data_IF_434798640382
#
_entry.id   IF_434798640382
#
_cell.length_a   1.000
_cell.length_b   1.000
_cell.length_c   1.000
_cell.angle_alpha   90.00
_cell.angle_beta   90.00
_cell.angle_gamma   90.00
#
_symmetry.space_group_name_H-M   'P 1'
#
loop_
_entity.id
_entity.type
_entity.pdbx_description
1 polymer ?
#
# COMPACT_ATOMS: atom_id res chain seq x y z
N UNK A 1 5.53 10.72 -1.20
CA UNK A 1 6.53 10.38 -0.61
C UNK A 1 6.36 9.24 -1.64
N UNK A 2 7.91 8.05 -1.87
CA UNK A 2 8.13 7.36 -2.23
C UNK A 2 7.26 5.91 -1.20
N UNK A 3 6.46 4.73 -1.70
CA UNK A 3 6.18 3.66 -1.19
C UNK A 3 6.90 2.11 -1.85
N UNK A 4 6.90 1.74 -0.77
CA UNK A 4 8.00 0.50 -1.65
C UNK A 4 7.26 -1.08 -0.46
N UNK A 5 7.56 -1.96 -1.23
CA UNK A 5 7.03 -3.46 -0.72
C UNK A 5 8.25 -3.65 -0.16
N UNK A 6 8.00 -4.04 1.13
CA UNK A 6 9.27 -4.31 2.08
C UNK A 6 9.76 -5.85 1.52
N UNK A 7 8.80 -6.67 1.42
CA UNK A 7 8.96 -7.76 0.88
C UNK A 7 9.06 -8.28 -0.49
N UNK A 8 9.28 -9.03 -1.12
CA UNK A 8 9.21 -9.51 -2.65
C UNK A 8 8.09 -10.75 -3.24
N UNK A 9 7.44 -10.55 -4.01
CA UNK A 9 6.63 -11.22 -4.61
C UNK A 9 6.45 -11.64 -5.88
N UNK A 10 6.03 -13.24 -6.53
CA UNK A 10 5.91 -13.21 -7.79
C UNK A 10 5.72 -12.64 -8.87
N UNK A 11 5.79 -12.41 -9.92
CA UNK A 11 6.33 -11.54 -10.84
C UNK A 11 5.51 -11.84 -12.27
N UNK A 12 4.57 -12.83 -12.64
CA UNK A 12 4.86 -14.25 -13.54
C UNK A 12 5.26 -15.07 -13.13
N UNK A 13 6.37 -15.61 -14.24
CA UNK A 13 7.84 -16.22 -14.39
C UNK A 13 8.85 -15.53 -13.16
N UNK A 14 8.77 -14.14 -13.26
CA UNK A 14 9.70 -13.49 -12.48
C UNK A 14 9.35 -13.20 -10.45
N UNK A 15 10.24 -12.99 -10.35
CA UNK A 15 10.18 -12.14 -8.68
C UNK A 15 10.82 -10.81 -8.50
N UNK A 16 9.72 -10.06 -7.93
CA UNK A 16 9.54 -8.29 -8.13
C UNK A 16 9.61 -7.87 -6.89
N UNK A 17 9.99 -6.67 -6.61
CA UNK A 17 9.67 -5.97 -5.07
C UNK A 17 9.02 -5.21 -6.24
N UNK A 18 8.08 -4.32 -5.60
CA UNK A 18 7.14 -3.34 -5.94
C UNK A 18 7.41 -1.86 -5.30
N UNK A 19 7.62 -0.81 -5.91
CA UNK A 19 7.72 1.00 -5.72
C UNK A 19 6.48 1.66 -6.28
N UNK A 20 5.98 2.55 -5.63
CA UNK A 20 5.06 3.46 -6.01
C UNK A 20 5.42 5.01 -5.81
N UNK A 21 5.93 5.27 -7.15
CA UNK A 21 6.32 6.77 -7.40
C UNK A 21 5.40 7.44 -7.50
N UNK A 22 5.34 9.41 -7.36
CA UNK A 22 4.88 10.17 -7.17
C UNK A 22 4.96 10.80 -8.15
N UNK A 23 4.42 10.71 -9.42
CA UNK A 23 4.52 11.50 -10.70
C UNK A 23 3.42 13.02 -11.15
N UNK A 24 2.81 13.31 -10.37
CA UNK A 24 1.94 14.52 -10.64
C UNK A 24 3.17 15.89 -10.61
N UNK A 25 3.07 17.00 -11.29
CA UNK A 25 3.75 18.10 -10.50
C UNK A 25 3.38 18.56 -9.06
N UNK A 26 2.02 18.41 -8.60
CA UNK A 26 1.74 19.16 -7.00
C UNK A 26 2.36 18.53 -6.63
N UNK A 27 2.22 16.86 -6.51
CA UNK A 27 3.00 16.27 -5.71
C UNK A 27 4.58 16.63 -5.32
N UNK A 28 5.37 16.39 -6.72
CA UNK A 28 6.46 16.88 -6.72
C UNK A 28 7.21 18.16 -5.58
N UNK A 29 6.48 19.68 -5.80
CA UNK A 29 6.10 20.36 -5.19
C UNK A 29 6.20 20.10 -3.51
N UNK A 30 5.95 18.99 -3.48
CA UNK A 30 5.66 18.84 -1.20
C UNK A 30 7.09 18.10 -1.64
N UNK A 31 7.84 17.77 -2.22
CA UNK A 31 9.02 17.23 -1.83
C UNK A 31 10.02 18.04 -1.01
N UNK A 32 10.68 17.51 0.16
CA UNK A 32 11.31 18.02 0.79
C UNK A 32 10.94 18.77 1.38
N UNK A 33 9.34 18.71 2.16
CA UNK A 33 8.71 19.15 2.92
C UNK A 33 8.69 18.31 4.06
N UNK A 34 9.20 19.04 5.60
CA UNK A 34 9.23 18.22 6.65
C UNK A 34 8.17 18.66 7.87
N UNK A 35 7.59 17.46 8.26
CA UNK A 35 6.39 18.06 9.41
C UNK A 35 7.63 18.28 10.74
N UNK A 36 7.10 18.96 11.81
CA UNK A 36 8.11 19.54 13.11
C UNK A 36 7.55 19.57 13.71
N UNK A 37 8.48 19.57 15.12
CA UNK A 37 7.88 18.53 16.38
C UNK A 37 7.07 19.74 17.38
N UNK A 38 6.49 20.63 16.28
CA UNK A 38 5.40 21.37 16.97
C UNK A 38 4.31 21.82 16.05
N UNK A 39 4.26 20.70 14.87
CA UNK A 39 3.32 20.79 14.31
C UNK A 39 1.87 20.02 14.73
N UNK A 40 0.17 20.07 14.47
CA UNK A 40 -0.56 19.38 15.32
C UNK A 40 -0.35 17.55 14.91
N UNK A 41 -0.57 17.02 15.99
CA UNK A 41 -0.91 15.30 15.78
C UNK A 41 -1.86 15.04 14.73
N UNK A 42 -2.33 15.37 14.14
CA UNK A 42 -3.05 15.05 13.24
C UNK A 42 -2.85 16.46 11.25
N UNK A 43 -1.56 16.67 11.60
CA UNK A 43 -0.97 17.35 10.40
C UNK A 43 -0.75 16.94 8.90
N UNK A 44 -0.50 15.09 9.16
CA UNK A 44 -0.15 14.18 7.79
C UNK A 44 -1.36 13.83 7.68
N UNK A 45 -2.16 13.60 8.22
CA UNK A 45 -4.09 13.69 7.64
C UNK A 45 -4.85 14.59 7.69
N UNK A 46 -3.85 16.04 7.50
CA UNK A 46 -5.28 16.67 7.52
C UNK A 46 -4.49 17.34 6.14
N UNK A 47 -3.02 17.54 5.88
CA UNK A 47 -1.86 17.67 4.35
C UNK A 47 -2.81 16.30 3.42
N UNK A 48 -2.68 15.58 3.48
CA UNK A 48 -3.40 14.26 2.90
C UNK A 48 -4.44 14.45 2.12
N UNK A 49 -5.58 14.78 3.10
CA UNK A 49 -6.98 14.90 2.71
C UNK A 49 -6.71 16.62 1.82
N UNK A 50 -6.82 17.60 2.33
CA UNK A 50 -6.62 18.71 2.07
C UNK A 50 -6.15 18.69 -0.05
N UNK A 51 -4.64 17.79 0.00
CA UNK A 51 -4.27 17.59 -1.31
C UNK A 51 -5.13 16.86 -1.95
N UNK A 52 -5.74 15.44 -1.87
CA UNK A 52 -6.58 14.70 -2.37
C UNK A 52 -7.50 15.48 -2.81
N UNK A 53 -8.56 16.15 -1.83
CA UNK A 53 -9.70 16.95 -2.41
C UNK A 53 -9.17 17.73 -3.68
N UNK A 54 -8.45 18.95 -3.45
CA UNK A 54 -7.83 19.95 -4.79
C UNK A 54 -7.26 18.87 -5.91
N UNK A 55 -6.58 17.82 -6.04
CA UNK A 55 -5.58 17.60 -6.67
C UNK A 55 -5.81 15.78 -7.53
N UNK A 56 -5.86 16.09 -8.62
CA UNK A 56 -5.64 14.78 -9.36
C UNK A 56 -4.30 14.47 -9.01
N UNK A 57 -4.10 12.96 -8.10
CA UNK A 57 -2.73 12.03 -7.81
C UNK A 57 -2.44 10.98 -9.20
N UNK A 58 -1.28 11.18 -9.30
CA UNK A 58 -0.59 10.12 -10.20
C UNK A 58 0.92 9.63 -9.79
N UNK A 59 0.73 8.27 -9.80
CA UNK A 59 1.95 7.74 -8.88
C UNK A 59 2.40 6.67 -10.49
N UNK A 60 3.79 6.09 -10.45
CA UNK A 60 4.18 5.16 -11.21
C UNK A 60 4.23 4.05 -10.19
N UNK A 61 3.81 3.02 -10.60
CA UNK A 61 3.54 1.65 -10.56
C UNK A 61 4.77 0.84 -10.94
N UNK A 62 5.63 0.65 -10.25
CA UNK A 62 7.22 -0.23 -10.47
C UNK A 62 7.64 -1.04 -9.76
N UNK A 63 8.23 -2.26 -10.71
CA UNK A 63 8.84 -3.97 -10.64
C UNK A 63 9.98 -3.88 -10.61
N UNK A 64 10.88 -3.72 -9.35
CA UNK A 64 12.36 -4.15 -9.89
C UNK A 64 12.33 -5.32 -9.63
N UNK A 65 13.04 -5.76 -10.33
CA UNK A 65 12.91 -7.69 -10.92
C UNK A 65 14.42 -7.71 -9.78
N UNK A 66 14.15 -9.30 -9.81
CA UNK A 66 15.46 -9.97 -9.16
C UNK A 66 16.28 -10.84 -10.56
N UNK A 67 17.27 -10.32 -10.36
CA UNK A 67 18.26 -10.56 -11.27
C UNK A 67 19.83 -11.43 -10.55
N UNK A 68 19.99 -11.34 -9.26
CA UNK A 68 20.91 -11.62 -8.45
C UNK A 68 20.76 -12.65 -7.08
N UNK A 69 20.30 -13.14 -6.51
CA UNK A 69 19.45 -13.61 -5.24
C UNK A 69 20.77 -13.57 -4.38
N UNK A 70 21.88 -13.72 -4.45
CA UNK A 70 22.88 -13.39 -3.63
C UNK A 70 23.28 -11.78 -3.51
N UNK A 71 22.55 -11.02 -3.75
CA UNK A 71 22.50 -9.81 -3.75
C UNK A 71 21.14 -8.91 -3.84
N UNK A 72 20.07 -9.52 -3.75
CA UNK A 72 18.66 -9.79 -3.81
C UNK A 72 17.95 -10.43 -3.24
N UNK A 73 18.62 -11.03 -1.89
CA UNK A 73 18.49 -12.07 -0.88
C UNK A 73 16.24 -11.74 -0.88
N UNK A 74 15.71 -12.55 -1.36
CA UNK A 74 14.12 -12.69 -0.84
C UNK A 74 13.74 -13.13 0.75
N UNK A 75 14.48 -13.84 1.51
CA UNK A 75 14.21 -14.41 3.13
C UNK A 75 15.11 -13.20 3.90
N UNK A 76 15.98 -12.30 3.31
CA UNK A 76 16.08 -11.37 4.27
C UNK A 76 15.78 -9.99 3.61
N UNK A 77 15.00 -8.85 4.83
CA UNK A 77 14.07 -8.13 4.85
C UNK A 77 15.25 -6.78 4.88
N UNK A 78 16.49 -6.99 5.47
CA UNK A 78 17.44 -6.17 5.96
C UNK A 78 18.19 -5.42 4.99
N UNK A 79 18.23 -6.88 4.08
CA UNK A 79 19.36 -6.30 2.30
C UNK A 79 18.26 -5.43 1.79
N UNK A 80 19.02 -4.11 1.35
CA UNK A 80 18.07 -3.74 0.06
C UNK A 80 18.77 -3.93 -1.10
N UNK A 81 17.75 -3.83 -2.08
CA UNK A 81 18.18 -4.42 -3.65
C UNK A 81 18.83 -2.85 -3.74
N UNK A 82 19.62 -2.82 -4.53
CA UNK A 82 20.38 -1.84 -4.80
C UNK A 82 19.82 -1.04 -6.24
N UNK A 83 18.94 -0.04 -5.76
CA UNK A 83 18.23 0.56 -7.07
C UNK A 83 19.19 1.21 -8.13
N UNK A 84 20.36 1.54 -8.00
CA UNK A 84 20.97 1.59 -9.38
C UNK A 84 21.88 0.45 -10.34
N UNK A 85 21.77 -0.39 -9.66
CA UNK A 85 22.05 -2.05 -10.16
C UNK A 85 20.92 -2.70 -10.53
N UNK A 86 20.17 -2.61 -9.77
CA UNK A 86 18.57 -3.26 -10.51
C UNK A 86 17.43 -1.97 -9.92
N UNK A 87 17.20 -1.13 -11.46
CA UNK A 87 16.47 -0.25 -11.11
C UNK A 87 14.60 -0.60 -11.05
N UNK A 88 14.10 0.18 -10.25
CA UNK A 88 12.82 -0.20 -10.82
C UNK A 88 12.56 0.67 -12.05
N UNK A 89 11.20 -0.19 -12.53
CA UNK A 89 10.73 -0.03 -14.21
C UNK A 89 9.82 -0.14 -13.87
N UNK A 90 8.90 1.15 -14.82
CA UNK A 90 7.30 1.25 -14.38
C UNK A 90 6.54 0.16 -15.59
N UNK A 91 5.81 -0.37 -14.77
CA UNK A 91 4.92 -0.73 -15.64
C UNK A 91 3.27 -0.41 -15.41
N UNK A 92 3.02 0.28 -14.51
CA UNK A 92 1.70 0.71 -14.63
C UNK A 92 1.18 2.30 -13.63
N UNK A 93 0.61 2.83 -14.51
CA UNK A 93 0.38 4.27 -14.02
C UNK A 93 -0.87 4.18 -12.94
N UNK A 94 -0.83 4.40 -11.41
CA UNK A 94 -2.52 4.95 -10.71
C UNK A 94 -2.55 6.37 -11.14
N UNK A 95 -3.37 6.43 -10.55
CA UNK A 95 -4.33 7.57 -11.00
C UNK A 95 -6.03 7.58 -10.13
N UNK A 96 -5.53 8.61 -9.36
CA UNK A 96 -6.76 9.55 -8.29
C UNK A 96 -7.50 10.53 -8.51
N UNK A 97 -8.43 10.65 -8.96
CA UNK A 97 -9.57 12.02 -9.06
C UNK A 97 -9.63 12.84 -7.83
N UNK A 98 -9.36 13.76 -7.98
CA UNK A 98 -9.91 14.77 -6.66
C UNK A 98 -10.55 14.37 -5.76
N UNK A 99 -10.91 13.89 -4.54
CA UNK A 99 -11.75 13.31 -3.18
C UNK A 99 -11.38 13.64 -2.15
N UNK A 100 -12.39 13.34 -1.88
CA UNK A 100 -12.47 13.63 0.09
C UNK A 100 -12.10 12.01 0.56
N UNK A 101 -10.86 12.21 0.76
CA UNK A 101 -10.01 10.44 1.68
C UNK A 101 -10.24 10.53 2.92
N UNK A 102 -11.27 11.68 3.85
CA UNK A 102 -11.20 11.37 5.32
C UNK A 102 -12.90 11.50 5.50
N UNK A 103 -13.71 10.89 5.00
CA UNK A 103 -15.27 11.11 5.32
C UNK A 103 -15.02 9.95 6.81
N UNK A 104 -15.64 10.63 7.92
CA UNK A 104 -16.05 9.94 8.60
C UNK A 104 -16.58 8.77 8.82
N UNK A 105 -18.04 8.46 8.14
CA UNK A 105 -18.38 7.22 8.43
C UNK A 105 -17.89 6.22 7.60
N UNK A 106 -16.93 6.64 6.36
CA UNK A 106 -16.51 5.70 5.53
C UNK A 106 -15.05 5.18 5.82
N UNK A 107 -14.40 6.30 6.34
CA UNK A 107 -13.20 5.18 7.48
C UNK A 107 -13.47 4.59 8.81
N UNK A 108 -14.80 4.72 9.43
CA UNK A 108 -15.27 3.35 10.37
C UNK A 108 -15.38 2.42 9.62
N UNK A 109 -15.85 2.35 8.53
CA UNK A 109 -16.70 1.53 7.45
C UNK A 109 -14.91 0.79 7.62
N UNK A 110 -14.38 1.39 6.94
CA UNK A 110 -13.17 1.11 6.11
C UNK A 110 -11.94 0.06 7.43
N UNK A 111 -12.04 1.00 8.65
CA UNK A 111 -10.76 0.85 9.56
C UNK A 111 -11.64 -0.42 10.05
N UNK A 112 -12.92 -0.97 10.71
CA UNK A 112 -13.64 -2.09 10.95
C UNK A 112 -13.92 -3.10 10.08
N UNK A 113 -14.35 -2.78 8.95
CA UNK A 113 -15.08 -4.24 8.20
C UNK A 113 -13.89 -4.54 7.45
N UNK A 114 -13.10 -3.95 6.58
CA UNK A 114 -12.49 -4.56 5.42
C UNK A 114 -11.19 -5.08 6.17
N UNK A 115 -10.25 -6.14 5.07
CA UNK A 115 -9.13 -6.50 5.57
C UNK A 115 -8.62 -6.52 4.57
N UNK A 116 -7.18 -6.44 4.82
CA UNK A 116 -6.44 -6.62 3.86
C UNK A 116 -5.46 -7.86 3.95
N UNK A 117 -5.57 -8.97 3.15
CA UNK A 117 -4.99 -10.15 2.75
C UNK A 117 -3.84 -9.77 1.65
N UNK A 118 -3.02 -9.65 1.97
CA UNK A 118 -1.49 -10.12 0.71
C UNK A 118 -1.70 -11.35 -0.07
N UNK A 119 -2.72 -12.78 0.52
CA UNK A 119 -2.83 -13.62 0.08
C UNK A 119 -3.89 -13.69 -1.16
N UNK A 120 -4.60 -12.50 -0.60
CA UNK A 120 -5.97 -12.52 -1.64
C UNK A 120 -5.31 -11.71 -3.26
N UNK A 121 -5.17 -12.52 -4.31
CA UNK A 121 -4.59 -12.09 -5.21
C UNK A 121 -4.38 -13.12 -6.26
N UNK A 122 -3.85 -12.99 -7.67
CA UNK A 122 -3.47 -13.77 -8.77
C UNK A 122 -2.51 -14.98 -8.38
N UNK A 123 -2.42 -15.90 -8.69
CA UNK A 123 -0.86 -17.18 -8.26
C UNK A 123 -0.19 -16.22 -8.77
N UNK A 124 0.15 -15.76 -10.17
CA UNK A 124 1.17 -14.71 -10.48
C UNK A 124 1.58 -13.93 -9.83
N UNK A 125 1.14 -13.52 -8.96
CA UNK A 125 1.72 -12.34 -8.02
C UNK A 125 0.94 -12.61 -6.73
N UNK A 126 2.14 -14.04 -6.21
CA UNK A 126 1.57 -15.00 -4.89
C UNK A 126 2.80 -14.19 -4.27
N UNK A 127 2.58 -13.90 -2.48
CA UNK A 127 3.49 -13.16 -2.01
C UNK A 127 4.59 -14.26 -1.67
N UNK A 128 5.51 -13.98 -1.74
CA UNK A 128 7.04 -14.58 -1.42
C UNK A 128 7.98 -14.19 0.40
N UNK A 129 9.09 -15.22 0.62
CA UNK A 129 9.74 -15.35 1.73
C UNK A 129 9.20 -15.32 2.70
N UNK A 130 9.75 -15.65 3.78
CA UNK A 130 9.36 -15.99 5.51
C UNK A 130 8.44 -14.80 5.42
N UNK A 131 8.76 -13.67 5.48
CA UNK A 131 7.80 -12.37 5.94
C UNK A 131 6.48 -12.55 5.38
N UNK A 132 6.43 -12.95 4.32
CA UNK A 132 4.84 -12.96 3.80
C UNK A 132 4.50 -14.71 4.47
N UNK A 133 4.93 -15.27 4.74
CA UNK A 133 4.63 -16.75 4.96
C UNK A 133 3.84 -16.12 6.68
N UNK A 134 4.81 -15.63 7.55
CA UNK A 134 4.05 -14.88 9.08
C UNK A 134 2.96 -14.24 8.87
N UNK A 135 3.19 -13.05 7.79
CA UNK A 135 2.10 -12.43 7.53
C UNK A 135 0.68 -13.10 7.03
N UNK A 136 0.91 -14.16 6.65
CA UNK A 136 -1.09 -14.83 6.33
C UNK A 136 -1.29 -15.36 7.46
N UNK A 137 -0.58 -15.97 8.82
CA UNK A 137 -1.02 -15.91 9.87
C UNK A 137 -1.58 -15.40 10.96
N UNK A 138 -0.44 -14.06 10.98
CA UNK A 138 -0.78 -13.17 11.93
C UNK A 138 -1.78 -11.92 11.57
N UNK A 139 -1.97 -11.60 10.03
CA UNK A 139 -3.53 -11.00 9.23
C UNK A 139 -4.72 -11.67 9.94
N UNK A 140 -4.67 -13.25 9.94
CA UNK A 140 -6.01 -14.02 9.59
C UNK A 140 -6.12 -13.79 11.46
N UNK A 141 -5.27 -13.58 12.43
CA UNK A 141 -5.42 -13.80 13.70
C UNK A 141 -5.47 -12.44 14.14
N UNK A 142 -5.11 -11.31 13.38
CA UNK A 142 -5.19 -10.02 14.15
C UNK A 142 -6.42 -9.31 13.64
N UNK A 143 -6.62 -9.99 12.47
CA UNK A 143 -8.22 -9.79 11.84
C UNK A 143 -9.47 -10.19 12.76
N UNK A 144 -9.11 -11.72 13.12
CA UNK A 144 -10.30 -12.12 14.38
C UNK A 144 -10.32 -11.77 15.10
N UNK A 145 -9.26 -11.11 15.59
CA UNK A 145 -9.67 -10.11 17.36
C UNK A 145 -10.28 -9.10 16.91
N UNK A 146 -9.83 -7.85 15.64
CA UNK A 146 -10.42 -6.99 15.34
C UNK A 146 -12.10 -7.02 15.49
N UNK A 147 -12.28 -8.54 14.43
CA UNK A 147 -14.10 -8.60 14.53
C UNK A 147 -14.54 -8.60 16.22
N UNK A 148 -14.12 -9.49 16.82
CA UNK A 148 -14.70 -9.95 18.28
C UNK A 148 -14.17 -8.44 18.96
N UNK A 149 -13.26 -7.87 19.23
CA UNK A 149 -13.09 -6.60 20.07
C UNK A 149 -14.14 -5.02 19.58
N UNK A 150 -14.93 -4.75 17.89
CA UNK A 150 -15.76 -4.68 17.40
C UNK A 150 -16.63 -4.91 17.71
N UNK A 151 -17.34 -5.96 17.71
CA UNK A 151 -18.45 -6.71 18.00
C UNK A 151 -19.40 -7.04 16.52
N UNK A 152 -18.57 -7.38 15.61
CA UNK A 152 -19.01 -7.86 14.34
C UNK A 152 -18.07 -9.47 14.66
N UNK A 153 -19.58 -10.16 13.56
CA UNK A 153 -19.48 -11.78 13.12
C UNK A 153 -18.38 -11.95 12.46
N UNK A 154 -18.66 -10.99 10.75
CA UNK A 154 -18.09 -11.44 9.93
C UNK A 154 -17.26 -10.15 9.41
N UNK A 155 -15.97 -10.06 8.33
CA UNK A 155 -15.13 -9.18 7.92
C UNK A 155 -16.03 -9.30 6.00
N UNK A 156 -15.55 -7.73 5.61
CA UNK A 156 -15.88 -7.63 4.42
C UNK A 156 -14.75 -8.07 3.51
N UNK A 157 -15.02 -8.78 2.30
CA UNK A 157 -13.65 -8.31 1.35
C UNK A 157 -14.99 -7.75 0.30
N UNK A 158 -15.09 -7.06 -0.20
CA UNK A 158 -15.86 -6.33 -1.43
C UNK A 158 -15.79 -7.05 -2.93
N UNK A 159 -16.57 -8.19 -3.49
CA UNK A 159 -15.98 -8.28 -4.52
C UNK A 159 -16.73 -7.02 -5.79
N UNK A 160 -17.32 -5.97 -5.34
CA UNK A 160 -17.53 -4.93 -6.49
C UNK A 160 -17.50 -3.37 -5.66
N UNK A 161 -16.81 -2.73 -6.19
CA UNK A 161 -17.52 -1.03 -5.35
C UNK A 161 -18.78 -1.03 -5.07
N UNK A 162 -19.81 -1.58 -5.35
CA UNK A 162 -20.97 -1.61 -5.54
C UNK A 162 -21.45 -2.01 -3.82
N UNK A 163 -20.46 -2.70 -3.32
CA UNK A 163 -20.38 -3.03 -1.48
C UNK A 163 -19.98 -2.28 -0.69
N UNK A 164 -18.95 -1.21 -1.10
CA UNK A 164 -18.70 -0.32 -0.85
C UNK A 164 -19.57 1.08 -0.24
N UNK A 165 -19.38 1.17 0.10
CA UNK A 165 -20.33 2.70 0.87
C UNK A 165 -20.04 3.94 0.16
N UNK A 166 -21.24 4.49 -0.89
CA UNK A 166 -20.94 5.55 -1.74
C UNK A 166 -20.18 6.51 -0.74
N UNK A 167 -19.48 7.40 -1.11
CA UNK A 167 -19.39 9.01 -0.64
C UNK A 167 -20.65 9.90 -0.24
N UNK A 168 -21.11 9.77 0.73
CA UNK A 168 -22.36 11.23 1.27
C UNK A 168 -22.10 12.57 0.86
#
# INVERSE_FOLDING_TARGET
MPEYSQSAYRFGDYVAKFGVFPLGEEQKKLEGTYIKDDDPINVISQHNRDFHINNKVTYSFCAQLLQNLEEQPVDDIGVEWDEKKYPFEQVATIEFEPQDSWIPEFRVWWDDRITVNSWHGLKEHQPLGSTNRMRRVVYAESRKLRLKVNGYKDYIEPASLKEVPAPV
#
